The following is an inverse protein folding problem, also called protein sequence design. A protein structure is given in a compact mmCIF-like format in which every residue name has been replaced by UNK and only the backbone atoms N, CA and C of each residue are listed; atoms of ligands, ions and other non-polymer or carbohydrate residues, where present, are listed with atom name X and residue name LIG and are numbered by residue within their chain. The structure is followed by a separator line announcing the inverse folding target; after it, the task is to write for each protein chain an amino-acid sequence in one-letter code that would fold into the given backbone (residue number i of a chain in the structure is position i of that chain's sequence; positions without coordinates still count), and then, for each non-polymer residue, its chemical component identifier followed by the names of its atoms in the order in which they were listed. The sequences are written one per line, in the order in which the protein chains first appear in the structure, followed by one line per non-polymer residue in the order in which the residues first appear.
data_IF_833233763653
#
_entry.id   IF_833233763653
#
_cell.length_a   1.000
_cell.length_b   1.000
_cell.length_c   1.000
_cell.angle_alpha   90.00
_cell.angle_beta   90.00
_cell.angle_gamma   90.00
#
_symmetry.space_group_name_H-M   'P 1'
#
loop_
_entity.id
_entity.type
_entity.pdbx_description
1 polymer ?
#
# COMPACT_ATOMS: atom_id res chain seq x y z
N UNK A 1 -7.04 10.65 4.22
CA UNK A 1 -6.62 9.38 4.01
C UNK A 1 -5.74 9.49 2.18
N UNK A 2 -5.20 8.37 2.74
CA UNK A 2 -3.79 8.70 1.22
C UNK A 2 -3.79 7.26 0.81
N UNK A 3 -3.28 6.89 -0.26
CA UNK A 3 -3.03 5.86 -1.45
C UNK A 3 -1.92 5.50 -1.00
N UNK A 4 -1.75 4.04 -0.55
CA UNK A 4 -0.35 3.02 -0.41
C UNK A 4 -0.54 2.56 -1.28
N UNK A 5 0.69 1.59 -1.97
CA UNK A 5 0.75 0.68 -1.88
C UNK A 5 2.13 -0.02 -1.23
N UNK A 6 2.02 -1.07 -1.23
CA UNK A 6 3.02 -2.03 -0.06
C UNK A 6 2.90 -3.51 -1.22
N UNK A 7 4.23 -4.29 -0.70
CA UNK A 7 4.89 -5.42 -1.07
C UNK A 7 5.59 -6.18 -0.21
N UNK A 8 5.63 -7.22 0.05
CA UNK A 8 6.46 -7.37 0.50
C UNK A 8 8.04 -8.05 -0.12
N UNK A 9 9.18 -8.09 0.36
CA UNK A 9 10.53 -7.46 0.07
C UNK A 9 10.67 -9.12 -0.79
N UNK A 10 10.32 -10.40 -0.25
CA UNK A 10 10.58 -11.76 -0.80
C UNK A 10 9.70 -12.42 -1.70
N UNK A 11 8.31 -11.80 -1.82
CA UNK A 11 7.16 -12.48 -2.33
C UNK A 11 6.47 -11.63 -3.06
N UNK A 12 7.16 -11.09 -4.39
CA UNK A 12 6.72 -10.46 -5.58
C UNK A 12 5.41 -10.33 -5.70
N UNK A 13 4.60 -11.63 -5.49
CA UNK A 13 2.77 -11.80 -5.82
C UNK A 13 1.86 -11.47 -4.50
N UNK A 14 2.59 -11.13 -3.18
CA UNK A 14 2.10 -10.45 -2.56
C UNK A 14 1.81 -8.90 -2.42
N UNK A 15 0.98 -8.01 -2.79
CA UNK A 15 0.86 -6.58 -2.73
C UNK A 15 -0.23 -6.25 -3.06
N UNK A 16 -0.49 -5.15 -2.28
CA UNK A 16 -1.62 -4.43 -2.54
C UNK A 16 -1.61 -3.06 -2.29
N UNK A 17 -3.55 -2.64 -2.41
CA UNK A 17 -3.55 -1.17 -2.45
C UNK A 17 -4.16 -0.82 -1.60
N UNK A 18 -3.79 0.24 -0.45
CA UNK A 18 -4.36 0.35 0.54
C UNK A 18 -5.19 1.90 0.75
N UNK A 19 -5.76 2.53 1.46
CA UNK A 19 -6.46 4.03 1.57
C UNK A 19 -6.38 3.72 3.28
N UNK A 20 -5.61 4.53 3.82
CA UNK A 20 -5.18 4.78 5.20
C UNK A 20 -4.66 6.13 5.08
N UNK A 21 -4.67 6.88 6.43
CA UNK A 21 -4.26 8.12 6.78
C UNK A 21 -3.01 8.35 7.22
N UNK A 22 -1.99 7.36 6.86
CA UNK A 22 -0.48 7.77 7.06
C UNK A 22 0.30 6.14 7.01
N UNK A 23 1.41 6.24 6.82
CA UNK A 23 2.09 5.24 6.73
C UNK A 23 2.14 4.19 8.14
N UNK A 24 1.54 4.85 9.25
CA UNK A 24 2.02 3.82 10.70
C UNK A 24 0.71 3.11 10.60
N UNK A 25 -0.17 3.54 9.94
CA UNK A 25 -1.55 3.13 9.98
C UNK A 25 -1.50 1.70 9.00
N UNK A 26 -0.88 2.16 7.60
CA UNK A 26 -0.40 1.17 7.03
C UNK A 26 0.12 -0.26 7.54
N UNK A 27 1.28 0.20 8.11
CA UNK A 27 1.91 -0.90 9.12
C UNK A 27 1.19 -1.73 10.16
N UNK A 28 0.30 -1.14 11.00
CA UNK A 28 -0.69 -1.55 11.93
C UNK A 28 -1.46 -2.68 11.12
N UNK A 29 -2.27 -2.42 9.75
CA UNK A 29 -2.78 -3.12 9.16
C UNK A 29 -2.10 -3.89 8.47
N UNK A 30 -1.25 -4.35 8.17
CA UNK A 30 -0.37 -5.13 7.27
C UNK A 30 0.10 -6.17 8.52
N UNK A 31 0.25 -5.57 9.60
CA UNK A 31 0.84 -6.51 10.61
C UNK A 31 -0.50 -7.69 11.51
N UNK A 32 -1.44 -6.57 11.07
CA UNK A 32 -2.62 -7.13 11.80
C UNK A 32 -3.69 -8.49 10.61
N UNK A 33 -3.44 -8.34 9.30
CA UNK A 33 -4.00 -9.13 8.31
C UNK A 33 -2.53 -10.34 8.36
N UNK A 34 -1.23 -9.89 8.23
CA UNK A 34 -0.59 -11.04 8.16
C UNK A 34 -0.24 -11.94 9.63
N UNK A 35 -0.66 -11.47 10.64
CA UNK A 35 -0.36 -11.83 12.01
C UNK A 35 1.15 -11.89 12.67
N UNK A 36 1.18 -10.91 12.00
CA UNK A 36 2.87 -10.49 12.62
C UNK A 36 3.09 -9.15 13.21
N UNK A 37 4.17 -8.51 13.89
CA UNK A 37 4.62 -7.61 14.53
C UNK A 37 4.86 -6.10 13.37
N UNK A 38 4.35 -4.91 13.67
CA UNK A 38 4.65 -3.70 13.01
C UNK A 38 6.27 -3.86 12.59
N UNK A 39 7.23 -4.16 13.73
CA UNK A 39 8.58 -4.05 13.60
C UNK A 39 8.91 -5.09 11.90
N UNK A 40 7.77 -6.50 11.95
CA UNK A 40 8.31 -7.48 11.00
C UNK A 40 7.69 -6.90 9.57
N UNK A 41 6.71 -6.09 9.79
CA UNK A 41 6.00 -4.84 8.68
C UNK A 41 7.34 -4.57 8.15
N UNK A 42 7.87 -3.36 8.80
CA UNK A 42 8.64 -2.55 8.29
C UNK A 42 10.46 -3.11 7.98
N UNK A 43 10.23 -4.34 8.36
CA UNK A 43 11.47 -4.70 8.12
C UNK A 43 11.24 -5.56 6.77
N UNK A 44 10.33 -6.41 6.26
CA UNK A 44 10.19 -7.05 4.88
C UNK A 44 9.21 -6.84 3.97
N UNK A 45 8.12 -5.57 4.17
CA UNK A 45 7.71 -4.87 3.11
C UNK A 45 8.39 -3.65 2.76
N UNK A 46 7.97 -3.35 1.07
CA UNK A 46 8.62 -2.05 0.85
C UNK A 46 7.28 -1.26 0.62
N UNK A 47 6.95 0.29 0.53
CA UNK A 47 5.85 0.73 0.46
C UNK A 47 5.95 2.05 0.07
N UNK A 48 4.84 2.91 -0.40
CA UNK A 48 4.86 3.66 -1.00
C UNK A 48 3.92 4.83 -1.26
N UNK A 49 3.30 5.75 -0.94
CA UNK A 49 2.39 6.74 -1.44
C UNK A 49 1.93 7.29 -2.62
N UNK A 50 1.06 6.88 -3.00
CA UNK A 50 0.13 6.51 -4.41
C UNK A 50 -0.03 7.90 -4.85
N UNK A 51 0.90 8.81 -5.60
CA UNK A 51 0.40 10.27 -6.47
C UNK A 51 -0.67 9.89 -7.59
N UNK A 52 -0.03 8.67 -8.34
CA UNK A 52 -0.63 8.85 -9.67
C UNK A 52 -0.26 7.07 -9.92
N UNK A 53 -2.03 6.48 -10.45
CA UNK A 53 -2.52 5.53 -10.26
C UNK A 53 -1.90 5.31 -12.32
N UNK A 54 -1.05 4.49 -12.94
CA UNK A 54 -0.78 4.14 -14.32
C UNK A 54 -1.53 2.75 -14.50
N UNK A 55 -2.62 2.83 -15.44
CA UNK A 55 -3.45 1.97 -16.09
C UNK A 55 -2.24 0.87 -17.10
N UNK A 56 -1.76 -0.10 -16.29
CA UNK A 56 -0.42 -0.64 -17.55
C UNK A 56 -0.82 -1.14 -18.59
N UNK A 57 -1.63 -1.54 -18.73
CA UNK A 57 -2.62 -2.45 -20.36
C UNK A 57 -3.04 -1.13 -20.95
N UNK A 58 -3.58 -0.03 -20.94
CA UNK A 58 -3.71 1.26 -21.69
C UNK A 58 -2.76 2.29 -21.51
N UNK A 59 -1.97 2.25 -20.53
CA UNK A 59 -0.74 3.36 -20.62
C UNK A 59 -1.36 4.92 -20.13
N UNK A 60 -2.74 4.68 -20.02
CA UNK A 60 -3.66 6.17 -19.32
C UNK A 60 -3.01 6.27 -17.32
N UNK A 61 -2.81 7.23 -16.91
CA UNK A 61 -2.57 7.62 -16.01
C UNK A 61 -3.50 8.09 -15.57
N UNK A 62 -3.96 7.72 -14.40
CA UNK A 62 -4.97 8.10 -13.53
C UNK A 62 -4.59 8.83 -12.16
N UNK A 63 -5.20 10.18 -12.30
CA UNK A 63 -5.17 11.02 -10.74
C UNK A 63 -6.24 10.12 -9.60
N UNK A 64 -5.47 9.07 -9.03
CA UNK A 64 -7.39 8.77 -7.84
C UNK A 64 -6.84 10.12 -7.01
N UNK A 65 -8.07 10.44 -6.34
CA UNK A 65 -8.30 11.34 -5.77
C UNK A 65 -9.97 10.92 -4.67
N UNK A 66 -9.78 10.26 -3.55
CA UNK A 66 -10.94 9.24 -2.87
C UNK A 66 -11.33 10.96 -2.55
N UNK A 67 -12.70 10.53 -2.67
CA UNK A 67 -13.54 11.42 -2.12
C UNK A 67 -14.72 10.86 -0.99
N UNK A 68 -14.89 11.27 0.10
CA UNK A 68 -15.12 10.80 1.16
C UNK A 68 -16.67 11.21 0.72
N UNK A 69 -17.35 9.82 1.35
CA UNK A 69 -19.17 9.75 0.73
C UNK A 69 -19.70 10.08 1.93
#
# INVERSE_FOLDING_TARGET
MKLFYAHHQNYSEDWGVYAVENADELMQLLADEEEKSVDYIRQNYIYGEMSQYINVKSGKKFKVTLEEV
#
